data_IF_594605102732
#
_entry.id   IF_594605102732
#
_cell.length_a   1.000
_cell.length_b   1.000
_cell.length_c   1.000
_cell.angle_alpha   90.00
_cell.angle_beta   90.00
_cell.angle_gamma   90.00
#
_symmetry.space_group_name_H-M   'P 1'
#
loop_
_entity.id
_entity.type
_entity.pdbx_description
1 polymer ?
#
# COMPACT_ATOMS: atom_id res chain seq x y z
N UNK A 1 20.40 30.18 -2.87
CA UNK A 1 19.79 29.72 -4.16
C UNK A 1 20.80 29.60 -5.21
N UNK A 2 21.44 28.87 -4.76
CA UNK A 2 22.14 28.36 -5.43
C UNK A 2 22.97 26.83 -5.93
N UNK A 3 21.83 25.97 -5.01
CA UNK A 3 21.78 24.89 -5.28
C UNK A 3 21.27 23.52 -6.45
N UNK A 4 19.86 25.44 -6.57
CA UNK A 4 18.78 24.99 -7.56
C UNK A 4 19.21 24.65 -8.84
N UNK A 5 20.39 25.22 -9.31
CA UNK A 5 21.17 25.12 -10.58
C UNK A 5 21.79 24.07 -11.17
N UNK A 6 22.82 23.70 -9.69
CA UNK A 6 23.09 21.83 -9.95
C UNK A 6 22.36 20.86 -10.47
N UNK A 7 21.50 21.37 -9.51
CA UNK A 7 20.50 19.71 -10.52
C UNK A 7 19.63 19.44 -11.39
N UNK A 8 19.74 20.81 -12.21
CA UNK A 8 19.34 20.89 -13.57
C UNK A 8 20.80 20.73 -14.51
N UNK A 9 22.35 20.50 -14.11
CA UNK A 9 22.98 20.24 -15.00
C UNK A 9 23.21 18.84 -15.03
N UNK A 10 22.34 17.41 -14.58
CA UNK A 10 23.01 16.67 -14.51
C UNK A 10 22.44 16.18 -16.12
N UNK A 11 23.93 15.21 -16.65
CA UNK A 11 24.73 15.03 -17.37
C UNK A 11 23.65 13.82 -18.07
N UNK A 12 23.19 13.50 -19.42
CA UNK A 12 22.55 12.57 -19.56
C UNK A 12 23.16 11.12 -19.55
N UNK A 13 23.29 10.90 -18.05
CA UNK A 13 23.05 8.97 -17.60
C UNK A 13 22.92 8.49 -18.43
N UNK A 14 23.49 7.72 -19.53
CA UNK A 14 23.08 6.44 -20.54
C UNK A 14 23.84 5.26 -19.36
N UNK A 15 23.03 5.16 -18.30
CA UNK A 15 23.28 4.16 -17.79
C UNK A 15 21.97 3.32 -18.11
N UNK A 16 22.37 2.18 -19.13
CA UNK A 16 21.82 1.70 -19.29
C UNK A 16 20.88 0.54 -18.14
N UNK A 17 19.80 0.93 -18.41
CA UNK A 17 18.45 1.00 -17.20
C UNK A 17 18.53 -0.93 -16.67
N UNK A 18 18.61 -1.12 -15.45
CA UNK A 18 18.29 -2.23 -15.23
C UNK A 18 17.19 -3.20 -15.77
N UNK A 19 17.70 -4.26 -16.96
CA UNK A 19 16.32 -4.87 -17.31
C UNK A 19 15.45 -5.30 -16.47
N UNK A 20 14.52 -4.48 -16.34
CA UNK A 20 13.33 -4.83 -14.93
C UNK A 20 12.57 -6.43 -15.80
N UNK A 21 12.64 -7.37 -14.88
CA UNK A 21 12.20 -8.53 -15.39
C UNK A 21 11.06 -8.77 -15.92
N UNK A 22 10.65 -9.23 -17.33
CA UNK A 22 9.26 -9.27 -17.66
C UNK A 22 8.18 -9.28 -16.92
N UNK A 23 8.31 -9.76 -15.78
CA UNK A 23 6.86 -9.43 -14.57
C UNK A 23 6.55 -8.18 -14.39
N UNK A 24 7.59 -7.40 -14.03
CA UNK A 24 7.29 -6.13 -14.14
C UNK A 24 7.02 -5.55 -15.15
N UNK A 25 6.82 -5.50 -16.33
CA UNK A 25 6.63 -4.78 -17.53
C UNK A 25 4.75 -5.32 -17.97
N UNK A 26 4.45 -6.14 -17.12
CA UNK A 26 3.13 -6.93 -17.78
C UNK A 26 2.05 -5.56 -16.01
N UNK A 27 2.49 -5.03 -15.44
CA UNK A 27 2.39 -3.92 -14.74
C UNK A 27 2.62 -2.82 -14.91
N UNK A 28 3.31 -2.08 -15.98
CA UNK A 28 2.99 -0.79 -16.24
C UNK A 28 2.51 0.45 -17.05
N UNK A 29 0.64 -0.44 -16.67
CA UNK A 29 -0.53 0.40 -17.28
C UNK A 29 -0.44 0.98 -16.46
N UNK A 30 -0.36 2.89 -16.06
CA UNK A 30 -0.77 3.44 -14.94
C UNK A 30 -1.79 3.34 -13.90
N UNK A 31 -2.97 3.04 -14.79
CA UNK A 31 -4.34 3.09 -14.38
C UNK A 31 -4.32 2.06 -13.16
N UNK A 32 -4.12 0.81 -13.37
CA UNK A 32 -4.52 -0.12 -12.30
C UNK A 32 -3.07 0.04 -10.85
N UNK A 33 -2.12 0.62 -11.43
CA UNK A 33 -1.01 0.96 -10.43
C UNK A 33 -1.72 2.21 -8.84
N UNK A 34 -2.26 3.22 -10.03
CA UNK A 34 -2.91 4.20 -9.52
C UNK A 34 -4.24 3.63 -8.69
N UNK A 35 -4.71 2.94 -9.16
CA UNK A 35 -5.76 2.39 -8.40
C UNK A 35 -5.79 1.50 -6.97
N UNK A 36 -4.35 0.26 -7.53
CA UNK A 36 -4.28 -0.36 -5.92
C UNK A 36 -3.42 0.74 -4.96
N UNK A 37 -2.60 1.82 -5.17
CA UNK A 37 -2.38 2.81 -4.30
C UNK A 37 -3.46 3.76 -4.18
N UNK A 38 -4.38 4.17 -4.85
CA UNK A 38 -6.12 4.79 -3.95
C UNK A 38 -6.46 3.21 -2.96
N UNK A 39 -6.72 2.35 -3.58
CA UNK A 39 -7.42 1.07 -2.33
C UNK A 39 -6.67 1.54 -1.24
N UNK A 40 -5.21 0.90 -1.31
CA UNK A 40 -4.28 0.98 -0.13
C UNK A 40 -4.39 2.00 0.73
N UNK A 41 -4.60 3.19 0.17
CA UNK A 41 -4.29 4.49 0.72
C UNK A 41 -5.54 4.57 1.23
N UNK A 42 -7.02 4.28 1.21
CA UNK A 42 -7.80 4.26 1.46
C UNK A 42 -8.26 3.50 2.57
N UNK A 43 -7.89 2.26 2.60
CA UNK A 43 -7.73 1.43 3.66
C UNK A 43 -7.09 2.00 5.06
N UNK A 44 -5.95 2.39 4.94
CA UNK A 44 -4.94 3.14 5.79
C UNK A 44 -5.28 3.86 6.41
N UNK A 45 -6.01 5.17 5.51
CA UNK A 45 -6.49 6.44 6.50
C UNK A 45 -7.77 5.87 6.99
N UNK A 46 -8.90 5.24 6.45
CA UNK A 46 -10.00 4.46 7.21
C UNK A 46 -9.27 3.89 8.45
N UNK A 47 -8.15 2.92 8.32
CA UNK A 47 -7.76 2.32 10.01
C UNK A 47 -7.28 3.27 10.66
N UNK A 48 -6.57 4.42 10.26
CA UNK A 48 -6.04 5.05 11.15
C UNK A 48 -7.20 5.98 12.33
N UNK A 49 -7.94 6.31 11.64
CA UNK A 49 -8.98 7.24 11.98
C UNK A 49 -10.15 6.08 12.77
N UNK A 50 -10.22 4.83 12.17
CA UNK A 50 -10.91 3.82 13.25
C UNK A 50 -10.24 3.22 14.40
N UNK A 51 -9.12 3.43 14.70
CA UNK A 51 -8.12 3.28 15.88
C UNK A 51 -8.29 4.51 16.80
N UNK A 52 -8.53 5.78 16.07
CA UNK A 52 -8.49 7.03 16.49
C UNK A 52 -9.66 7.01 17.82
N UNK A 53 -11.23 6.49 16.73
CA UNK A 53 -12.26 6.96 17.26
C UNK A 53 -12.23 5.59 18.28
N UNK A 54 -11.69 3.93 18.07
CA UNK A 54 -11.98 3.10 19.13
C UNK A 54 -10.88 3.63 20.54
N UNK A 55 -9.82 4.62 20.53
CA UNK A 55 -9.06 4.46 21.38
C UNK A 55 -9.88 5.82 22.28
N UNK A 56 -10.48 6.47 21.66
CA UNK A 56 -11.54 7.51 22.05
C UNK A 56 -12.50 7.11 22.80
N UNK A 57 -13.27 5.71 22.96
CA UNK A 57 -14.36 5.46 23.41
C UNK A 57 -14.26 4.72 24.80
N UNK A 58 -13.17 4.19 24.82
CA UNK A 58 -12.52 2.83 25.75
C UNK A 58 -12.00 4.17 26.93
N UNK A 59 -12.64 4.04 28.15
CA UNK A 59 -12.68 4.78 29.18
C UNK A 59 -11.56 4.46 30.19
N UNK A 60 -10.60 3.46 29.52
CA UNK A 60 -9.33 2.89 30.13
C UNK A 60 -8.19 2.84 29.16
N UNK A 61 -8.65 3.70 27.73
CA UNK A 61 -7.13 3.85 26.49
C UNK A 61 -7.23 5.20 27.14
N UNK A 62 -5.38 5.56 27.89
CA UNK A 62 -5.04 7.28 28.01
C UNK A 62 -4.49 7.03 26.34
N UNK A 63 -5.14 8.42 25.80
CA UNK A 63 -4.51 9.13 24.63
C UNK A 63 -2.73 8.78 24.20
N UNK A 64 -2.30 8.60 25.73
CA UNK A 64 -0.74 8.15 25.03
C UNK A 64 -0.63 6.74 24.42
N UNK A 65 -1.51 5.91 24.46
CA UNK A 65 -1.65 4.56 23.78
C UNK A 65 -2.32 4.70 22.51
N UNK A 66 -3.17 5.80 22.16
CA UNK A 66 -3.20 5.69 20.63
C UNK A 66 -2.21 6.63 20.05
N UNK A 67 -1.50 7.53 20.75
CA UNK A 67 -0.66 7.55 20.13
C UNK A 67 1.07 6.98 19.65
N UNK A 68 1.28 6.15 20.58
CA UNK A 68 2.14 4.77 20.71
C UNK A 68 1.57 3.80 19.42
N UNK A 69 0.17 3.70 19.17
CA UNK A 69 -0.38 2.88 17.97
C UNK A 69 0.54 3.54 16.82
N UNK A 70 -0.29 4.84 16.90
CA UNK A 70 0.38 6.06 15.65
C UNK A 70 1.98 5.24 15.67
N UNK A 71 2.62 5.73 16.58
CA UNK A 71 4.11 5.39 16.66
C UNK A 71 4.84 4.23 15.79
N UNK A 72 4.21 3.22 16.27
CA UNK A 72 4.13 2.15 16.04
C UNK A 72 3.50 1.63 14.14
N UNK A 73 3.05 2.28 14.01
CA UNK A 73 2.47 2.38 12.85
C UNK A 73 3.29 2.67 12.03
N UNK A 74 3.95 3.37 12.13
CA UNK A 74 5.19 4.51 11.36
C UNK A 74 6.42 3.33 11.69
N UNK A 75 6.82 3.09 12.75
CA UNK A 75 8.24 2.56 12.70
C UNK A 75 7.90 0.89 12.29
N UNK A 76 6.81 0.15 12.29
CA UNK A 76 6.58 -0.83 11.50
C UNK A 76 6.48 -0.29 9.68
N UNK A 77 6.12 0.44 9.62
CA UNK A 77 6.11 1.06 7.79
C UNK A 77 7.46 0.91 7.54
N UNK A 78 8.05 1.46 8.34
CA UNK A 78 9.69 2.11 8.15
C UNK A 78 10.93 0.46 8.34
N UNK A 79 10.10 -0.11 9.19
CA UNK A 79 10.82 -0.81 9.09
C UNK A 79 10.90 -1.99 8.04
N UNK A 80 9.56 -2.15 7.47
CA UNK A 80 9.40 -3.14 6.34
C UNK A 80 10.05 -2.25 5.07
N UNK A 81 10.05 -1.21 4.53
CA UNK A 81 10.86 -0.48 4.01
C UNK A 81 12.06 -0.59 3.99
N UNK A 82 12.58 -0.29 5.32
CA UNK A 82 14.50 -0.72 5.35
C UNK A 82 14.48 -1.85 5.13
N UNK A 83 14.10 -3.40 5.53
CA UNK A 83 14.18 -4.43 5.03
C UNK A 83 13.86 -4.69 3.74
N UNK A 84 13.22 -4.20 2.77
CA UNK A 84 12.81 -3.93 1.12
C UNK A 84 14.09 -3.37 0.66
N UNK A 85 14.68 -2.59 0.89
CA UNK A 85 15.96 -1.91 0.85
C UNK A 85 16.61 -2.75 0.62
N UNK A 86 17.00 -3.42 2.04
CA UNK A 86 18.48 -4.11 2.37
C UNK A 86 18.59 -5.12 2.13
N UNK A 87 17.65 -5.84 1.77
CA UNK A 87 17.32 -7.49 1.02
C UNK A 87 17.14 -7.49 -0.30
N UNK A 88 17.37 -8.66 -0.82
CA UNK A 88 17.40 -8.63 -2.20
C UNK A 88 15.76 -9.51 -2.50
N UNK A 89 15.02 -9.24 -1.60
CA UNK A 89 13.70 -9.16 -1.88
C UNK A 89 12.81 -9.03 -3.39
N UNK A 90 12.77 -7.00 -3.93
CA UNK A 90 12.68 -7.00 -4.54
C UNK A 90 13.18 -7.66 -6.41
N UNK A 91 14.13 -7.98 -6.26
CA UNK A 91 15.13 -8.38 -7.28
C UNK A 91 14.70 -9.90 -7.13
N UNK A 92 15.05 -11.48 -6.30
CA UNK A 92 14.34 -12.71 -6.40
C UNK A 92 12.95 -12.97 -6.63
N UNK A 93 11.87 -12.11 -5.75
CA UNK A 93 10.15 -12.39 -5.72
C UNK A 93 9.85 -11.53 -7.13
N UNK A 94 9.06 -12.49 -7.55
CA UNK A 94 7.82 -11.68 -8.29
C UNK A 94 7.06 -10.52 -7.96
N UNK A 95 6.95 -9.35 -8.25
CA UNK A 95 6.45 -8.17 -7.48
C UNK A 95 4.98 -8.63 -7.48
N UNK A 96 4.02 -9.35 -8.30
CA UNK A 96 3.14 -9.89 -7.70
C UNK A 96 2.91 -10.63 -6.56
N UNK A 97 3.46 -11.14 -5.69
CA UNK A 97 3.52 -11.89 -5.49
C UNK A 97 3.67 -11.29 -3.62
N UNK A 98 4.78 -10.13 -3.45
CA UNK A 98 5.04 -9.28 -2.67
C UNK A 98 3.39 -8.94 -2.72
N UNK A 99 3.06 -7.90 -3.59
CA UNK A 99 2.01 -7.26 -3.28
C UNK A 99 0.99 -8.49 -2.65
N UNK A 100 0.91 -9.66 -3.28
CA UNK A 100 -0.24 -10.60 -2.80
C UNK A 100 0.32 -10.89 -1.20
N UNK A 101 1.46 -11.13 -0.89
CA UNK A 101 1.77 -11.32 0.32
C UNK A 101 1.66 -9.83 1.40
N UNK A 102 1.50 -8.74 0.84
CA UNK A 102 1.01 -7.58 1.81
C UNK A 102 -0.32 -7.55 1.90
N UNK A 103 -1.16 -7.19 0.91
CA UNK A 103 -2.43 -7.58 0.90
C UNK A 103 -2.92 -8.80 2.16
N UNK A 104 -2.59 -9.65 1.92
CA UNK A 104 -2.95 -11.09 2.75
C UNK A 104 -2.38 -10.24 4.25
N UNK A 105 -1.35 -9.83 4.49
CA UNK A 105 -1.10 -9.32 5.69
C UNK A 105 -1.76 -8.20 6.32
N UNK A 106 -2.23 -7.48 5.69
CA UNK A 106 -2.70 -6.27 5.87
C UNK A 106 -4.36 -6.91 6.15
N UNK A 107 -5.16 -7.24 5.47
CA UNK A 107 -5.96 -8.29 5.98
C UNK A 107 -6.05 -9.28 7.00
N UNK A 108 -5.33 -10.08 7.29
CA UNK A 108 -5.10 -10.67 8.91
C UNK A 108 -5.13 -10.00 9.71
N UNK A 109 -4.33 -8.43 9.78
CA UNK A 109 -4.32 -7.54 10.63
C UNK A 109 -5.46 -6.93 11.07
N UNK A 110 -6.36 -7.04 9.96
CA UNK A 110 -7.92 -6.16 10.09
C UNK A 110 -8.62 -7.49 10.42
N UNK A 111 -8.52 -8.37 9.86
CA UNK A 111 -9.23 -9.37 11.10
C UNK A 111 -9.39 -9.77 12.75
N UNK A 112 -7.50 -10.06 12.69
CA UNK A 112 -7.39 -9.92 14.14
C UNK A 112 -7.68 -8.65 14.11
N UNK A 113 -8.06 -7.49 14.41
CA UNK A 113 -8.59 -6.35 15.35
C UNK A 113 -10.15 -6.43 15.46
N UNK A 114 -10.95 -7.44 14.24
CA UNK A 114 -12.36 -7.77 14.20
C UNK A 114 -12.63 -8.77 15.16
N UNK A 115 -11.65 -9.87 15.48
CA UNK A 115 -12.28 -11.17 16.06
C UNK A 115 -11.71 -10.61 17.76
N UNK A 116 -10.43 -10.21 17.85
CA UNK A 116 -9.76 -9.58 19.04
C UNK A 116 -9.76 -8.04 19.72
N UNK A 117 -10.35 -7.45 20.30
CA UNK A 117 -10.59 -6.08 20.45
C UNK A 117 -9.33 -5.83 21.94
N UNK A 118 -8.99 -6.82 22.24
CA UNK A 118 -8.40 -7.09 23.49
C UNK A 118 -7.04 -6.16 23.31
N UNK A 119 -6.44 -5.31 24.42
CA UNK A 119 -5.52 -4.38 24.50
C UNK A 119 -4.55 -4.77 23.74
N UNK A 120 -4.07 -6.53 24.05
CA UNK A 120 -2.84 -6.94 23.78
C UNK A 120 -2.78 -7.57 21.93
N UNK A 121 -3.82 -7.96 21.36
CA UNK A 121 -3.86 -8.20 20.12
C UNK A 121 -4.24 -6.66 19.14
N UNK A 122 -5.07 -5.65 19.62
CA UNK A 122 -4.51 -4.42 18.63
C UNK A 122 -3.43 -4.49 18.46
N UNK A 123 -2.19 -4.46 19.20
CA UNK A 123 -1.18 -3.84 18.77
C UNK A 123 -0.79 -4.83 17.53
N UNK A 124 -0.49 -6.13 17.69
CA UNK A 124 -0.12 -7.42 16.79
C UNK A 124 -1.50 -7.10 15.63
N UNK A 125 -2.35 -6.89 15.63
CA UNK A 125 -3.33 -6.07 14.10
C UNK A 125 -2.60 -4.83 13.45
N UNK A 126 -2.75 -4.05 14.29
CA UNK A 126 -1.93 -2.66 14.00
C UNK A 126 -0.71 -2.90 13.16
N UNK A 127 0.57 -3.41 13.32
CA UNK A 127 1.61 -4.33 13.36
C UNK A 127 1.49 -4.90 12.14
N UNK A 128 0.44 -6.04 11.81
CA UNK A 128 0.33 -6.41 10.90
C UNK A 128 -0.29 -5.97 9.38
N UNK A 129 -0.90 -5.34 10.37
CA UNK A 129 -1.77 -4.16 8.85
C UNK A 129 -0.42 -3.17 8.78
N UNK A 130 -0.15 -2.60 9.22
CA UNK A 130 1.46 -1.72 8.60
C UNK A 130 2.11 -2.16 8.13
N UNK A 131 2.46 -3.64 8.59
CA UNK A 131 3.37 -4.17 7.54
C UNK A 131 3.01 -4.75 5.74
N UNK A 132 1.77 -5.09 6.54
CA UNK A 132 1.46 -4.88 5.32
C UNK A 132 0.61 -4.14 3.63
N UNK A 133 0.21 -2.80 4.30
CA UNK A 133 -0.09 -1.13 3.68
C UNK A 133 1.63 -1.14 3.13
N UNK A 134 2.48 -1.10 3.84
CA UNK A 134 4.13 -0.88 4.02
C UNK A 134 4.71 -1.37 3.24
N UNK A 135 4.62 -2.90 3.29
CA UNK A 135 5.47 -3.57 1.76
C UNK A 135 4.82 -3.27 0.79
N UNK A 136 2.99 -3.31 0.02
CA UNK A 136 2.42 -2.91 -0.84
C UNK A 136 2.81 -1.46 -1.34
N UNK A 137 3.18 -0.23 -0.89
CA UNK A 137 3.31 1.09 -1.49
C UNK A 137 4.85 0.87 -1.88
N UNK A 138 5.46 0.46 -1.55
CA UNK A 138 7.39 0.82 -2.14
C UNK A 138 6.97 -0.39 -3.46
N UNK A 139 6.52 -1.34 -3.35
CA UNK A 139 6.49 -2.46 -4.57
C UNK A 139 5.54 -1.45 -6.04
N UNK A 140 4.37 -0.85 -5.23
CA UNK A 140 3.64 -0.41 -6.37
C UNK A 140 4.45 0.68 -7.17
N UNK A 141 5.02 1.55 -6.03
CA UNK A 141 6.33 2.55 -6.21
C UNK A 141 7.27 2.53 -7.36
N UNK A 142 8.43 0.79 -7.00
CA UNK A 142 9.28 0.46 -7.70
C UNK A 142 8.84 0.12 -9.19
N UNK A 143 7.32 -0.28 -9.14
CA UNK A 143 6.84 -1.22 -10.43
C UNK A 143 6.79 0.05 -11.24
N UNK A 144 6.08 1.34 -11.03
CA UNK A 144 5.86 2.46 -11.71
C UNK A 144 7.16 3.14 -11.89
N UNK A 145 8.28 3.04 -11.31
CA UNK A 145 9.45 3.92 -10.76
C UNK A 145 10.36 2.83 -12.35
N UNK A 146 9.23 1.74 -13.04
CA UNK A 146 10.04 1.16 -13.97
C UNK A 146 9.69 2.00 -15.57
N UNK A 147 9.12 2.56 -15.70
CA UNK A 147 8.57 3.31 -16.83
C UNK A 147 9.57 3.92 -17.66
N UNK A 148 9.53 4.59 -18.98
CA UNK A 148 10.49 5.15 -19.34
C UNK A 148 10.60 6.42 -18.56
N UNK A 149 11.64 7.50 -18.67
CA UNK A 149 12.01 8.50 -18.23
C UNK A 149 10.56 9.51 -18.64
N UNK A 150 10.13 9.77 -19.89
CA UNK A 150 8.89 10.48 -20.49
C UNK A 150 7.77 10.07 -19.59
N UNK A 151 7.67 9.28 -19.19
CA UNK A 151 6.05 8.81 -18.54
C UNK A 151 6.17 8.87 -16.78
N UNK A 152 7.59 8.25 -16.33
CA UNK A 152 7.85 8.73 -14.98
C UNK A 152 7.13 9.88 -14.31
N UNK A 153 7.23 10.89 -15.11
CA UNK A 153 6.75 12.19 -13.92
C UNK A 153 5.17 11.97 -13.73
N UNK A 154 4.53 11.59 -15.00
CA UNK A 154 3.14 11.46 -14.75
C UNK A 154 2.70 9.85 -14.06
N UNK A 155 3.18 9.26 -14.15
CA UNK A 155 2.93 7.49 -13.38
C UNK A 155 3.34 7.92 -11.90
N UNK A 156 4.12 8.64 -11.33
CA UNK A 156 4.07 9.08 -10.07
C UNK A 156 2.85 10.28 -9.62
N UNK A 157 3.16 11.42 -10.39
CA UNK A 157 2.39 11.82 -10.20
C UNK A 157 0.77 11.42 -10.13
N UNK A 158 0.28 10.48 -10.90
CA UNK A 158 -1.03 9.97 -10.85
C UNK A 158 -0.75 8.80 -9.43
N UNK A 159 0.25 8.30 -9.07
CA UNK A 159 0.60 7.59 -7.84
C UNK A 159 -0.17 8.25 -6.48
N UNK A 160 0.56 9.61 -6.50
CA UNK A 160 0.10 11.02 -5.64
C UNK A 160 -1.31 10.87 -5.89
N UNK A 161 -1.72 11.19 -6.51
CA UNK A 161 -3.29 11.82 -6.72
C UNK A 161 -3.93 10.74 -6.25
N UNK A 162 -3.48 9.06 -7.02
CA UNK A 162 -4.85 8.15 -6.76
C UNK A 162 -4.20 8.26 -5.12
N UNK A 163 -3.16 8.28 -4.26
CA UNK A 163 -2.73 7.61 -2.68
C UNK A 163 -3.60 9.18 -2.05
N UNK A 164 -3.83 10.43 -2.94
CA UNK A 164 -4.35 11.42 -1.81
C UNK A 164 -5.76 11.08 -2.14
N UNK A 165 -6.38 10.79 -3.18
CA UNK A 165 -7.89 10.68 -3.50
C UNK A 165 -8.25 9.14 -2.42
N UNK A 166 -7.28 8.26 -2.36
CA UNK A 166 -7.46 7.23 -1.19
C UNK A 166 -7.49 7.53 0.26
N UNK A 167 -6.77 8.72 0.35
CA UNK A 167 -6.64 8.86 1.79
C UNK A 167 -7.69 9.90 2.03
N UNK A 168 -8.58 10.91 1.51
CA UNK A 168 -9.78 11.51 1.49
C UNK A 168 -10.64 10.72 1.16
N UNK A 169 -11.16 9.94 0.45
CA UNK A 169 -12.42 9.06 0.41
C UNK A 169 -12.27 7.96 1.58
N UNK A 170 -10.79 7.12 1.89
CA UNK A 170 -10.95 6.69 3.44
C UNK A 170 -11.43 7.52 4.23
N UNK A 171 -10.56 8.51 4.85
CA UNK A 171 -10.78 9.22 6.02
C UNK A 171 -12.40 9.50 6.37
N UNK A 172 -12.81 10.36 4.53
CA UNK A 172 -13.98 9.93 5.00
C UNK A 172 -15.39 9.27 5.10
N UNK A 173 -15.04 8.15 4.59
CA UNK A 173 -15.83 6.63 5.02
C UNK A 173 -15.33 6.11 5.78
N UNK A 174 -14.44 6.08 6.27
CA UNK A 174 -13.74 5.81 8.01
C UNK A 174 -14.62 6.28 9.01
N UNK A 175 -14.83 7.39 9.24
CA UNK A 175 -15.32 8.80 9.62
C UNK A 175 -17.14 7.89 9.89
N UNK A 176 -17.48 8.10 8.66
CA UNK A 176 -18.97 7.60 8.56
C UNK A 176 -19.09 6.00 8.73
N UNK A 177 -17.96 4.95 8.79
CA UNK A 177 -18.31 3.58 8.97
C UNK A 177 -18.12 3.28 10.61
N UNK A 178 -17.14 4.30 11.05
CA UNK A 178 -16.97 3.80 12.36
C UNK A 178 -17.53 4.61 13.13
N UNK A 179 -18.63 5.62 12.92
CA UNK A 179 -18.91 6.60 13.64
C UNK A 179 -20.92 5.47 13.55
N UNK A 180 -21.33 4.89 12.14
CA UNK A 180 -22.44 4.06 12.51
C UNK A 180 -22.42 2.83 13.53
N UNK A 181 -21.36 1.99 12.44
CA UNK A 181 -21.05 0.52 13.48
C UNK A 181 -19.34 0.34 13.97
N UNK A 182 -19.10 0.61 15.14
CA UNK A 182 -17.89 0.53 15.43
C UNK A 182 -17.24 -0.55 15.50
N UNK A 183 -18.58 -1.66 16.14
CA UNK A 183 -17.98 -3.27 16.03
C UNK A 183 -17.92 -4.04 14.99
N UNK A 184 -17.78 -3.32 13.63
CA UNK A 184 -17.91 -4.25 12.43
C UNK A 184 -16.92 -3.24 11.73
N UNK A 185 -16.37 -2.14 11.78
CA UNK A 185 -15.88 -1.33 10.97
C UNK A 185 -14.35 -1.79 10.66
N UNK A 186 -13.78 -2.78 11.26
CA UNK A 186 -12.36 -3.61 11.00
C UNK A 186 -12.93 -4.59 9.62
N UNK A 187 -13.95 -4.96 10.11
CA UNK A 187 -13.94 -6.48 8.87
C UNK A 187 -14.62 -5.30 7.74
N UNK A 188 -15.82 -4.58 7.23
CA UNK A 188 -15.76 -3.73 6.23
C UNK A 188 -14.44 -3.57 5.84
N UNK A 189 -13.45 -2.78 6.65
CA UNK A 189 -12.25 -2.79 5.74
C UNK A 189 -11.48 -4.04 4.74
N UNK A 190 -11.96 -5.03 5.58
CA UNK A 190 -11.47 -5.79 4.41
C UNK A 190 -11.75 -6.54 3.05
N UNK A 191 -13.09 -5.92 2.80
CA UNK A 191 -13.77 -5.78 1.59
C UNK A 191 -12.94 -5.12 0.59
N UNK A 192 -11.90 -3.44 0.46
CA UNK A 192 -11.65 -3.22 -0.56
C UNK A 192 -10.38 -4.14 -0.48
N UNK A 193 -9.63 -4.43 0.54
CA UNK A 193 -8.37 -5.43 0.47
C UNK A 193 -8.43 -6.69 -0.30
N UNK A 194 -9.68 -7.19 -0.55
CA UNK A 194 -10.39 -8.79 -1.12
C UNK A 194 -10.42 -8.26 -1.88
N UNK A 195 -11.28 -7.16 -2.80
CA UNK A 195 -11.31 -6.68 -3.49
C UNK A 195 -10.02 -5.96 -4.57
N UNK A 196 -9.17 -5.82 -4.01
CA UNK A 196 -7.77 -5.74 -4.97
C UNK A 196 -7.09 -7.04 -4.84
N UNK A 197 -7.09 -7.53 -3.79
CA UNK A 197 -5.95 -8.89 -4.42
C UNK A 197 -6.75 -9.70 -5.34
N UNK A 198 -8.06 -9.98 -5.01
CA UNK A 198 -9.07 -10.83 -6.57
C UNK A 198 -8.59 -10.18 -7.70
N UNK A 199 -8.53 -8.60 -7.75
CA UNK A 199 -8.18 -8.22 -8.93
C UNK A 199 -6.74 -9.05 -9.73
N UNK A 200 -5.66 -8.78 -8.20
CA UNK A 200 -4.76 -9.22 -8.77
C UNK A 200 -4.05 -10.61 -9.65
N UNK A 201 -5.02 -11.94 -9.16
CA UNK A 201 -4.36 -12.74 -10.47
C UNK A 201 -5.22 -12.42 -11.96
N UNK A 202 -6.60 -11.96 -11.52
CA UNK A 202 -7.09 -11.56 -12.84
C UNK A 202 -5.98 -11.31 -14.16
N UNK A 203 -5.44 -10.10 -13.74
CA UNK A 203 -4.69 -9.69 -14.77
C UNK A 203 -3.10 -10.64 -14.60
N UNK A 204 -2.65 -11.15 -14.64
CA UNK A 204 -1.69 -11.87 -14.59
C UNK A 204 -2.12 -12.99 -15.71
N UNK A 205 -3.48 -13.30 -16.11
CA UNK A 205 -3.66 -13.84 -17.15
C UNK A 205 -4.41 -13.36 -18.36
N UNK A 206 -4.48 -11.95 -18.77
CA UNK A 206 -4.94 -11.33 -19.45
C UNK A 206 -3.56 -10.90 -20.55
N UNK A 207 -2.57 -11.16 -20.09
CA UNK A 207 -0.96 -11.26 -20.98
C UNK A 207 -0.99 -12.50 -21.16
N UNK A 208 -1.64 -13.60 -21.14
CA UNK A 208 -1.46 -14.28 -21.92
C UNK A 208 -2.28 -15.34 -23.36
N UNK A 209 -3.22 -14.20 -23.33
CA UNK A 209 -4.91 -14.48 -24.52
C UNK A 209 -4.41 -14.00 -25.67
N UNK A 210 -2.77 -13.86 -26.10
CA UNK A 210 -2.62 -12.92 -27.58
C UNK A 210 -1.03 -13.53 -27.85
N UNK A 211 -1.28 -14.83 -27.82
CA UNK A 211 0.30 -15.75 -28.12
C UNK A 211 -0.17 -16.87 -29.06
N UNK A 212 -1.51 -17.36 -28.93
CA UNK A 212 -1.69 -18.64 -29.19
C UNK A 212 -2.88 -18.66 -30.86
N UNK A 213 -3.06 -17.72 -30.96
CA UNK A 213 -4.10 -17.16 -31.93
C UNK A 213 -2.82 -16.54 -33.55
N UNK A 214 -2.00 -17.24 -33.71
CA UNK A 214 -1.65 -17.51 -34.99
C UNK A 214 -1.12 -18.74 -35.62
N UNK A 215 -2.49 -19.87 -35.94
CA UNK A 215 -1.79 -20.81 -36.46
C UNK A 215 -2.05 -20.78 -38.25
#
# INVERSE_FOLDING_TARGET
>A
MIGLLRVLRASPVTARLPEIPEAGRRYQSGLPLWGLSAGVMFVLAAFELGILLEGLRSEQVSSRAVALMFAECSIVMLAVNALLFFTPMLNSSSAGRLLGMGLLLAMTGLAVLWVQPAHGWMYLGVSLTAAGTGLVLPVVSYLAAGVSRAELAVTMGGLAAGASLGQTLGSAAGGWLFGASPQHGFGWLALPLLFLLALLPFRTTSGKSMKTLNL
#
